data_IF_701455852744
#
_entry.id   IF_701455852744
#
_cell.length_a   1.000
_cell.length_b   1.000
_cell.length_c   1.000
_cell.angle_alpha   90.00
_cell.angle_beta   90.00
_cell.angle_gamma   90.00
#
_symmetry.space_group_name_H-M   'P 1'
#
loop_
_entity.id
_entity.type
_entity.pdbx_description
1 polymer ?
#
# COMPACT_ATOMS: atom_id res chain seq x y z
N UNK A 1 39.30 3.19 39.94
CA UNK A 1 38.32 2.43 39.12
C UNK A 1 36.76 2.27 38.91
N UNK A 2 36.27 2.63 37.83
CA UNK A 2 34.81 2.15 37.53
C UNK A 2 34.55 1.07 37.04
N UNK A 3 33.54 0.69 37.77
CA UNK A 3 32.94 -0.85 37.19
C UNK A 3 32.50 -0.90 35.63
N UNK A 4 33.18 -1.69 35.25
CA UNK A 4 33.09 -2.20 33.56
C UNK A 4 31.51 -2.39 33.66
N UNK A 5 30.75 -3.19 34.19
CA UNK A 5 29.39 -4.07 34.24
C UNK A 5 27.89 -3.05 34.10
N UNK A 6 28.38 -1.81 34.61
CA UNK A 6 27.58 -0.98 34.31
C UNK A 6 27.35 -0.13 33.12
N UNK A 7 28.48 0.41 32.47
CA UNK A 7 28.33 1.10 31.39
C UNK A 7 28.00 -0.16 30.09
N UNK A 8 28.27 -1.35 30.45
CA UNK A 8 27.35 -2.11 29.87
C UNK A 8 25.81 -2.60 29.49
N UNK A 9 25.77 -2.81 30.53
CA UNK A 9 24.40 -2.79 30.91
C UNK A 9 22.92 -1.74 30.90
N UNK A 10 23.76 -0.54 30.39
CA UNK A 10 23.25 0.27 30.42
C UNK A 10 23.17 0.81 28.55
N UNK A 11 24.07 0.12 28.05
CA UNK A 11 24.41 -0.33 26.59
C UNK A 11 23.38 -0.76 26.10
N UNK A 12 23.07 -2.33 27.07
CA UNK A 12 22.51 -3.16 26.78
C UNK A 12 20.83 -3.15 26.69
N UNK A 13 20.66 -1.64 27.13
CA UNK A 13 18.76 -1.32 28.08
C UNK A 13 18.81 -0.65 26.70
N UNK A 14 19.64 0.84 26.74
CA UNK A 14 19.44 1.70 25.30
C UNK A 14 19.24 0.91 23.92
N UNK A 15 20.13 -0.70 23.61
CA UNK A 15 19.69 -0.94 22.45
C UNK A 15 17.98 -1.89 22.62
N UNK A 16 17.88 -2.33 23.43
CA UNK A 16 16.56 -2.51 23.63
C UNK A 16 15.46 -1.66 23.53
N UNK A 17 15.49 -0.49 23.65
CA UNK A 17 14.72 0.71 23.61
C UNK A 17 14.89 1.34 22.47
N UNK A 18 16.02 1.26 21.67
CA UNK A 18 15.79 2.14 20.24
C UNK A 18 15.43 0.27 19.21
N UNK A 19 15.75 -0.27 19.51
CA UNK A 19 14.45 -1.55 18.58
C UNK A 19 13.13 -1.55 18.86
N UNK A 20 12.79 -1.22 20.53
CA UNK A 20 11.25 -0.99 20.23
C UNK A 20 10.87 0.09 19.60
N UNK A 21 11.64 1.17 19.73
CA UNK A 21 11.21 2.95 19.26
C UNK A 21 11.58 2.47 17.50
N UNK A 22 12.29 1.28 17.11
CA UNK A 22 12.27 1.50 15.78
C UNK A 22 10.71 0.63 15.23
N UNK A 23 10.73 -0.43 15.94
CA UNK A 23 9.24 -1.23 15.86
C UNK A 23 8.22 -0.78 15.70
N UNK A 24 7.91 0.44 16.77
CA UNK A 24 6.98 1.13 16.43
C UNK A 24 6.40 1.91 15.59
N UNK A 25 8.24 2.61 15.27
CA UNK A 25 8.02 3.74 14.12
C UNK A 25 8.00 3.17 12.69
N UNK A 26 8.45 2.17 12.43
CA UNK A 26 9.08 1.60 11.04
C UNK A 26 7.92 0.72 10.86
N UNK A 27 7.10 0.31 11.18
CA UNK A 27 5.93 -0.95 11.08
C UNK A 27 6.59 -1.77 10.20
N UNK A 28 7.45 -2.47 10.46
CA UNK A 28 7.58 -4.09 9.91
C UNK A 28 6.90 -5.28 10.50
N UNK A 29 5.86 -5.44 9.98
CA UNK A 29 4.79 -6.72 9.62
C UNK A 29 4.43 -7.36 11.05
N UNK A 30 4.47 -6.73 12.59
CA UNK A 30 4.00 -7.06 13.39
C UNK A 30 2.51 -6.36 14.13
N UNK A 31 1.68 -7.46 14.12
CA UNK A 31 0.33 -6.59 15.31
C UNK A 31 0.53 -6.12 16.93
N UNK A 32 1.39 -5.08 16.98
CA UNK A 32 1.91 -4.21 17.53
C UNK A 32 0.63 -2.83 17.47
N UNK A 33 -0.41 -3.04 18.50
CA UNK A 33 -1.49 -1.73 18.46
C UNK A 33 -0.87 -0.74 18.74
N UNK A 34 0.16 -0.18 19.60
CA UNK A 34 1.21 0.74 20.02
C UNK A 34 1.40 1.39 18.78
N UNK A 35 2.21 0.79 17.61
CA UNK A 35 2.12 1.16 16.53
C UNK A 35 1.15 1.52 15.04
N UNK A 36 0.32 0.94 15.68
CA UNK A 36 -1.22 1.34 14.64
C UNK A 36 -1.74 2.86 15.08
N UNK A 37 -1.87 2.35 17.00
CA UNK A 37 -2.61 3.74 17.30
C UNK A 37 -1.68 5.22 16.81
N UNK A 38 -0.37 5.02 16.76
CA UNK A 38 0.77 5.85 17.02
C UNK A 38 0.43 6.48 15.37
N UNK A 39 0.37 5.61 14.25
CA UNK A 39 0.02 6.42 13.34
C UNK A 39 -1.05 6.87 12.84
N UNK A 40 -2.39 6.37 13.52
CA UNK A 40 -3.31 6.83 13.23
C UNK A 40 -3.57 8.42 13.78
N UNK A 41 -2.48 8.59 15.13
CA UNK A 41 -2.11 9.60 15.76
C UNK A 41 -1.81 10.45 14.67
N UNK A 42 -0.58 10.29 14.37
CA UNK A 42 0.31 11.05 13.26
C UNK A 42 -0.44 11.47 12.33
N UNK A 43 -1.08 10.56 11.90
CA UNK A 43 -2.05 11.17 10.42
C UNK A 43 -2.81 12.03 10.98
N UNK A 44 -3.98 11.66 11.98
CA UNK A 44 -4.91 12.39 12.59
C UNK A 44 -3.94 13.86 12.47
N UNK A 45 -2.96 14.40 13.25
CA UNK A 45 -2.33 15.56 13.38
C UNK A 45 -1.99 16.06 11.84
N UNK A 46 -1.49 15.22 11.03
CA UNK A 46 -1.18 15.82 9.51
C UNK A 46 -2.47 16.48 8.92
N UNK A 47 -3.49 15.57 9.11
CA UNK A 47 -4.91 16.33 8.80
C UNK A 47 -4.88 17.77 9.42
N UNK A 48 -5.23 17.63 10.81
CA UNK A 48 -5.53 19.00 11.38
C UNK A 48 -4.33 20.19 11.15
N UNK A 49 -3.25 19.79 11.32
CA UNK A 49 -2.38 20.74 10.72
C UNK A 49 -2.49 21.59 9.37
N UNK A 50 -3.16 20.58 8.39
CA UNK A 50 -3.72 21.12 6.77
C UNK A 50 -4.75 21.73 7.05
N UNK A 51 -5.24 21.15 7.91
CA UNK A 51 -6.74 22.28 8.29
C UNK A 51 -6.55 23.60 8.33
N UNK A 52 -5.60 23.85 9.71
CA UNK A 52 -5.32 24.80 10.52
C UNK A 52 -4.37 25.49 9.31
N UNK A 53 -3.72 25.33 8.87
CA UNK A 53 -3.00 25.85 7.25
C UNK A 53 -3.52 26.62 6.59
N UNK A 54 -5.00 25.63 6.29
CA UNK A 54 -6.31 26.45 4.91
C UNK A 54 -6.62 27.09 5.79
N UNK A 55 -6.90 27.42 7.13
CA UNK A 55 -8.04 28.51 7.78
C UNK A 55 -6.96 29.94 7.98
N UNK A 56 -5.21 29.29 8.63
CA UNK A 56 -4.80 30.09 8.60
C UNK A 56 -4.76 31.86 7.69
N UNK A 57 -4.63 30.64 5.66
CA UNK A 57 -4.53 31.36 5.02
C UNK A 57 -5.82 32.51 4.73
N UNK A 58 -6.87 32.67 5.61
CA UNK A 58 -7.96 33.53 5.64
C UNK A 58 -7.61 34.27 6.62
N UNK A 59 -7.87 35.79 5.92
CA UNK A 59 -7.32 36.75 7.15
C UNK A 59 -8.12 37.50 8.30
N UNK A 60 -9.36 37.00 8.27
CA UNK A 60 -10.41 37.20 9.24
C UNK A 60 -10.51 35.89 10.43
N UNK A 61 -10.02 34.70 9.45
CA UNK A 61 -10.24 33.32 10.40
C UNK A 61 -8.73 33.68 11.30
N UNK A 62 -7.85 33.87 10.73
CA UNK A 62 -6.03 33.96 11.21
C UNK A 62 -6.26 35.40 12.32
N UNK A 63 -7.10 36.02 12.12
CA UNK A 63 -6.90 36.98 13.12
C UNK A 63 -7.71 36.76 14.56
N UNK A 64 -9.26 35.98 14.22
CA UNK A 64 -9.98 35.56 14.61
C UNK A 64 -9.15 34.42 16.68
N UNK A 65 -9.29 33.28 15.13
CA UNK A 65 -8.49 32.13 15.74
C UNK A 65 -7.06 32.06 16.05
N UNK A 66 -6.19 33.47 16.00
CA UNK A 66 -4.53 32.88 15.89
C UNK A 66 -4.34 32.36 17.27
N UNK A 67 -4.54 32.71 18.14
CA UNK A 67 -3.95 31.60 19.27
C UNK A 67 -4.10 30.34 19.52
N UNK A 68 -5.22 29.93 19.07
CA UNK A 68 -5.54 28.53 18.92
C UNK A 68 -4.49 27.79 17.79
N UNK A 69 -4.66 28.59 16.63
CA UNK A 69 -4.03 28.18 14.89
C UNK A 69 -2.48 27.89 15.28
N UNK A 70 -1.87 28.54 16.25
CA UNK A 70 -0.66 28.46 17.02
C UNK A 70 -0.31 27.77 17.55
N UNK A 71 -1.16 27.49 18.39
CA UNK A 71 -1.02 26.84 19.80
C UNK A 71 -0.85 24.97 18.85
N UNK A 72 -1.90 25.37 17.48
CA UNK A 72 -1.72 23.46 17.38
C UNK A 72 -0.12 23.70 16.42
N UNK A 73 -0.01 24.79 15.48
CA UNK A 73 0.96 24.56 14.85
C UNK A 73 2.31 24.45 15.59
N UNK A 74 2.35 24.82 17.02
CA UNK A 74 3.56 24.68 18.16
C UNK A 74 3.32 22.93 18.69
N UNK A 75 2.29 22.97 19.05
CA UNK A 75 2.12 20.92 19.61
C UNK A 75 2.31 20.33 18.47
N UNK A 76 2.37 20.67 16.93
CA UNK A 76 2.22 19.61 16.01
C UNK A 76 3.71 19.80 15.63
N UNK A 77 4.39 20.74 15.48
CA UNK A 77 5.79 20.76 15.03
C UNK A 77 6.58 20.08 16.54
N UNK A 78 6.16 20.11 17.22
CA UNK A 78 7.16 19.72 18.61
C UNK A 78 7.08 18.18 18.27
N UNK A 79 5.88 17.86 18.12
CA UNK A 79 5.40 16.24 18.17
C UNK A 79 6.51 15.62 16.83
N UNK A 80 5.87 16.81 15.72
CA UNK A 80 6.49 15.94 14.47
C UNK A 80 8.12 15.96 14.35
N UNK A 81 8.96 17.09 15.19
CA UNK A 81 10.67 17.39 15.63
C UNK A 81 11.01 15.63 16.79
N UNK A 82 9.94 15.65 17.90
CA UNK A 82 10.09 14.49 18.66
C UNK A 82 10.38 13.18 17.99
N UNK A 83 9.46 12.91 16.95
CA UNK A 83 9.12 12.03 16.43
C UNK A 83 10.23 12.06 14.63
N UNK A 84 10.80 12.90 14.07
CA UNK A 84 11.79 12.69 12.98
C UNK A 84 13.12 12.80 13.95
N UNK A 85 13.39 13.43 15.31
CA UNK A 85 14.63 12.96 15.90
C UNK A 85 14.68 11.48 16.84
N UNK A 86 13.46 10.79 17.15
CA UNK A 86 13.06 9.26 17.69
C UNK A 86 13.70 8.67 16.23
N UNK A 87 13.41 9.13 14.89
CA UNK A 87 13.46 8.41 13.68
C UNK A 87 15.05 8.27 13.50
N UNK A 88 15.76 9.53 13.51
CA UNK A 88 17.07 9.69 13.06
C UNK A 88 17.74 8.96 14.13
N UNK A 89 17.26 8.47 15.49
CA UNK A 89 18.07 7.71 16.48
C UNK A 89 18.01 6.31 16.42
N UNK A 90 16.95 5.92 16.27
CA UNK A 90 16.69 4.16 15.92
C UNK A 90 16.85 4.25 14.03
N UNK A 91 17.62 4.49 12.95
CA UNK A 91 17.72 4.68 11.72
C UNK A 91 19.19 3.35 11.86
N UNK A 92 20.13 3.75 12.98
CA UNK A 92 20.92 2.69 12.92
C UNK A 92 20.39 1.36 13.09
N UNK A 93 19.43 1.27 13.34
CA UNK A 93 18.79 -0.29 13.65
C UNK A 93 18.21 -1.06 11.93
N UNK A 94 18.19 -0.32 11.24
CA UNK A 94 17.69 -0.14 9.65
C UNK A 94 18.57 -1.19 8.72
N UNK A 95 18.43 -2.77 8.95
CA UNK A 95 19.15 -3.49 8.04
C UNK A 95 20.29 -2.78 7.12
N UNK A 96 19.74 -2.08 5.88
CA UNK A 96 20.76 -1.73 5.08
C UNK A 96 21.52 -0.18 5.41
N UNK A 97 21.41 0.10 6.38
CA UNK A 97 22.06 1.25 7.16
C UNK A 97 23.06 0.40 8.04
N UNK A 98 22.72 -0.42 8.52
CA UNK A 98 23.78 -1.42 9.79
C UNK A 98 24.89 -1.59 9.81
N UNK A 99 25.31 -1.82 8.42
CA UNK A 99 26.93 -1.58 7.86
C UNK A 99 28.02 -0.28 7.56
N UNK A 100 26.81 0.85 8.06
CA UNK A 100 27.45 2.16 8.20
C UNK A 100 27.79 2.79 9.35
N UNK A 101 28.58 3.74 9.73
CA UNK A 101 29.06 3.78 11.25
C UNK A 101 27.99 4.79 11.38
N UNK A 102 27.88 4.88 12.64
CA UNK A 102 26.91 5.30 13.31
C UNK A 102 26.05 6.67 12.98
N UNK A 103 27.19 7.75 12.71
CA UNK A 103 27.36 8.86 12.31
C UNK A 103 26.46 8.88 10.73
N UNK A 104 27.39 8.18 9.68
CA UNK A 104 26.88 7.84 8.40
C UNK A 104 26.20 7.27 8.36
N UNK A 105 25.05 6.40 8.80
CA UNK A 105 24.07 5.70 9.03
C UNK A 105 22.96 6.73 8.98
N UNK A 106 22.63 8.00 9.64
CA UNK A 106 22.32 9.18 9.79
C UNK A 106 22.10 9.72 9.46
N UNK A 107 23.43 10.54 8.82
CA UNK A 107 23.21 11.48 7.95
C UNK A 107 22.43 10.63 6.31
N UNK A 108 22.59 9.45 6.10
CA UNK A 108 22.11 8.45 4.92
C UNK A 108 20.66 8.55 5.06
N UNK A 109 20.06 8.57 6.55
CA UNK A 109 18.68 8.60 7.01
C UNK A 109 18.08 9.67 6.74
N UNK A 110 18.85 10.94 7.06
CA UNK A 110 18.69 12.24 6.59
C UNK A 110 18.29 13.20 5.31
N UNK A 111 19.47 12.44 4.69
CA UNK A 111 19.40 12.59 3.05
C UNK A 111 18.24 11.53 2.09
N UNK A 112 17.35 10.75 3.16
CA UNK A 112 16.84 9.65 1.94
C UNK A 112 15.32 10.70 1.88
N UNK A 113 14.55 9.60 0.74
CA UNK A 113 13.43 10.65 0.28
C UNK A 113 12.39 10.87 1.64
N UNK A 114 12.46 9.88 2.62
CA UNK A 114 11.43 9.72 3.97
C UNK A 114 12.31 10.73 4.66
N UNK A 115 13.42 10.82 5.29
CA UNK A 115 14.13 11.60 5.85
C UNK A 115 14.06 12.85 5.31
N UNK A 116 13.84 13.54 4.15
CA UNK A 116 13.75 14.35 3.33
C UNK A 116 12.35 14.86 3.79
N UNK A 117 11.47 14.39 3.72
CA UNK A 117 10.11 14.72 3.98
C UNK A 117 9.83 15.39 5.21
N UNK A 118 10.27 14.28 6.30
CA UNK A 118 10.40 14.70 7.90
C UNK A 118 11.04 15.80 8.23
N UNK A 119 11.98 16.08 7.46
CA UNK A 119 12.46 17.09 7.39
C UNK A 119 11.84 18.58 7.43
N UNK A 120 11.53 18.64 5.81
CA UNK A 120 10.79 19.65 5.01
C UNK A 120 9.57 19.94 6.28
N UNK A 121 8.34 18.90 6.57
CA UNK A 121 7.32 19.35 7.52
C UNK A 121 8.15 19.99 9.29
N UNK A 122 8.94 19.79 9.09
CA UNK A 122 9.40 20.29 10.31
C UNK A 122 10.22 22.10 10.31
N UNK A 123 11.05 21.76 8.97
CA UNK A 123 11.77 23.27 8.83
C UNK A 123 11.08 24.07 8.73
N UNK A 124 9.85 24.43 8.44
CA UNK A 124 9.74 26.23 8.34
C UNK A 124 9.27 26.40 9.74
N UNK A 125 9.36 26.13 10.59
CA UNK A 125 9.28 26.82 12.22
C UNK A 125 10.53 27.24 12.24
N UNK A 126 11.60 26.06 12.00
CA UNK A 126 12.95 26.39 12.29
C UNK A 126 13.33 27.76 12.19
N UNK A 127 13.05 27.44 10.49
CA UNK A 127 13.67 28.85 9.79
C UNK A 127 13.07 29.76 10.49
N UNK A 128 11.30 29.64 10.70
CA UNK A 128 10.86 31.43 11.45
C UNK A 128 11.85 31.89 12.75
N UNK A 129 12.71 31.24 13.25
CA UNK A 129 13.57 31.57 14.13
C UNK A 129 14.79 32.25 13.64
N UNK A 130 15.14 32.15 12.68
CA UNK A 130 16.48 32.35 12.11
C UNK A 130 16.36 33.70 10.93
N UNK A 131 15.06 33.43 9.85
CA UNK A 131 14.64 34.34 9.04
C UNK A 131 13.90 35.01 8.97
N UNK A 132 13.80 36.26 8.84
CA UNK A 132 12.82 37.34 8.88
C UNK A 132 11.89 36.82 7.69
N UNK A 133 10.42 35.67 7.92
CA UNK A 133 10.54 35.80 6.50
C UNK A 133 9.02 35.74 6.29
N UNK A 134 8.77 36.44 4.90
CA UNK A 134 7.38 36.24 4.18
C UNK A 134 6.66 35.60 4.24
N UNK A 135 5.57 35.34 5.31
CA UNK A 135 5.05 34.44 6.22
C UNK A 135 4.25 33.79 5.34
N UNK A 136 4.19 34.15 3.98
CA UNK A 136 3.39 33.33 2.68
C UNK A 136 4.23 32.46 2.48
N UNK A 137 5.38 32.58 2.19
CA UNK A 137 6.11 31.09 1.44
C UNK A 137 6.59 30.69 2.67
N UNK A 138 6.72 30.44 3.55
CA UNK A 138 6.13 29.40 4.80
C UNK A 138 5.32 28.77 5.12
N UNK A 139 3.99 29.05 4.53
CA UNK A 139 2.76 29.08 4.42
C UNK A 139 2.60 27.95 4.07
N UNK A 140 3.20 27.79 2.42
CA UNK A 140 3.30 27.13 1.27
C UNK A 140 4.41 25.84 1.63
N UNK A 141 5.46 26.02 2.00
CA UNK A 141 6.36 25.29 2.27
C UNK A 141 5.76 23.95 3.85
N UNK A 142 5.07 24.80 4.60
CA UNK A 142 4.39 23.59 5.67
C UNK A 142 3.25 22.98 4.76
N UNK A 143 2.65 22.98 3.54
CA UNK A 143 1.82 22.05 2.97
C UNK A 143 2.14 20.80 2.62
N UNK A 144 3.85 20.85 2.72
CA UNK A 144 5.02 19.80 2.22
C UNK A 144 4.71 18.66 3.67
N UNK A 145 3.90 18.78 4.37
CA UNK A 145 3.63 18.08 5.46
C UNK A 145 2.57 17.05 5.32
N UNK A 146 1.89 17.43 4.12
CA UNK A 146 1.16 16.42 3.21
C UNK A 146 1.93 15.10 3.05
N UNK A 147 3.17 15.48 2.42
CA UNK A 147 3.82 14.43 1.89
C UNK A 147 4.57 13.27 2.96
N UNK A 148 4.08 13.91 4.17
CA UNK A 148 4.10 12.55 5.44
C UNK A 148 3.02 11.68 4.98
N UNK A 149 2.08 11.73 4.82
CA UNK A 149 0.95 11.00 4.42
C UNK A 149 1.29 9.44 3.75
N UNK A 150 2.86 10.24 2.63
CA UNK A 150 3.61 8.88 1.62
C UNK A 150 3.64 7.64 2.49
N UNK A 151 4.19 8.06 3.96
CA UNK A 151 4.81 7.00 4.42
C UNK A 151 3.78 6.54 5.40
N UNK A 152 2.97 6.87 5.59
CA UNK A 152 1.50 6.40 6.75
C UNK A 152 0.44 5.68 5.90
N UNK A 153 0.66 5.53 4.56
CA UNK A 153 -0.60 4.91 3.63
C UNK A 153 0.40 3.74 2.90
N UNK A 154 -0.18 2.66 2.69
CA UNK A 154 0.15 1.80 1.52
C UNK A 154 0.23 1.66 0.14
N UNK A 155 -1.05 2.18 0.09
CA UNK A 155 -1.73 2.27 -1.36
C UNK A 155 -0.47 3.55 -2.20
N UNK A 156 -0.33 5.02 -1.56
CA UNK A 156 0.16 5.45 -1.47
C UNK A 156 1.85 5.40 -2.13
N UNK A 157 2.19 4.31 -1.12
CA UNK A 157 3.72 3.82 -1.64
C UNK A 157 3.94 3.26 -3.41
N UNK A 158 2.46 2.25 -2.92
CA UNK A 158 1.97 1.69 -4.34
C UNK A 158 2.45 2.69 -5.60
N UNK A 159 1.67 3.32 -5.25
CA UNK A 159 1.17 4.61 -6.40
C UNK A 159 2.73 4.80 -7.00
N UNK A 160 3.57 5.63 -5.88
CA UNK A 160 4.77 6.18 -5.93
C UNK A 160 5.77 5.09 -6.58
N UNK A 161 5.70 4.02 -6.42
CA UNK A 161 6.69 2.72 -6.88
C UNK A 161 6.37 2.28 -8.43
N UNK A 162 4.76 2.07 -8.34
CA UNK A 162 4.82 2.24 -9.88
C UNK A 162 4.74 3.57 -10.52
N UNK A 163 4.62 4.33 -10.37
CA UNK A 163 5.16 5.83 -11.36
C UNK A 163 6.77 5.56 -11.69
N UNK A 164 7.31 5.27 -10.44
CA UNK A 164 8.74 5.16 -10.77
C UNK A 164 9.26 4.17 -11.30
N UNK A 165 8.85 2.82 -11.34
CA UNK A 165 8.90 1.70 -13.00
C UNK A 165 8.35 2.23 -13.78
N UNK A 166 7.48 3.07 -13.88
CA UNK A 166 6.93 3.40 -15.64
C UNK A 166 7.67 5.09 -15.81
N UNK A 167 8.38 5.06 -14.85
CA UNK A 167 8.85 6.84 -15.90
C UNK A 167 10.17 6.88 -17.14
N UNK A 168 10.07 6.35 -17.46
CA UNK A 168 10.74 6.19 -18.60
C UNK A 168 9.36 6.47 -19.70
N UNK A 169 8.33 5.86 -19.71
CA UNK A 169 7.17 5.53 -20.43
C UNK A 169 6.46 7.02 -20.30
N UNK A 170 6.13 7.31 -19.08
CA UNK A 170 6.19 8.67 -18.47
C UNK A 170 6.54 9.91 -19.12
N UNK A 171 8.12 9.68 -19.15
CA UNK A 171 9.11 11.06 -18.97
C UNK A 171 8.89 10.90 -20.98
N UNK A 172 8.90 9.66 -21.91
CA UNK A 172 8.26 9.81 -23.03
C UNK A 172 7.02 10.66 -23.59
N UNK A 173 5.96 10.22 -22.75
CA UNK A 173 4.74 10.83 -22.49
C UNK A 173 4.61 12.18 -22.63
N UNK A 174 5.67 12.65 -21.73
CA UNK A 174 5.86 14.42 -21.52
C UNK A 174 6.99 14.96 -22.75
N UNK A 175 7.67 14.03 -23.10
CA UNK A 175 8.62 14.55 -24.57
C UNK A 175 7.59 14.62 -26.04
N UNK A 176 6.18 13.74 -26.50
CA UNK A 176 5.82 14.04 -26.57
C UNK A 176 4.43 15.35 -27.02
N UNK A 177 3.89 15.05 -25.29
CA UNK A 177 3.13 16.40 -25.25
C UNK A 177 3.49 17.71 -25.19
N UNK A 178 5.37 17.83 -24.81
CA UNK A 178 6.16 19.05 -25.22
C UNK A 178 5.91 19.45 -26.39
N UNK A 179 6.48 18.39 -26.96
CA UNK A 179 6.72 18.37 -28.86
C UNK A 179 5.47 18.92 -29.65
N UNK A 180 4.32 18.16 -29.14
CA UNK A 180 3.13 18.86 -29.83
C UNK A 180 2.25 19.68 -29.42
N UNK A 181 2.77 20.28 -28.22
CA UNK A 181 2.61 21.91 -28.08
C UNK A 181 3.06 22.60 -28.33
N UNK A 182 4.66 22.09 -28.56
CA UNK A 182 5.38 23.21 -29.34
C UNK A 182 4.80 23.39 -30.99
N UNK A 183 4.44 22.28 -31.30
CA UNK A 183 4.33 22.14 -32.60
C UNK A 183 3.09 23.08 -33.16
N UNK A 184 2.17 22.36 -31.82
CA UNK A 184 0.34 23.15 -32.34
C UNK A 184 0.68 25.09 -31.55
N UNK A 185 1.30 25.36 -31.28
CA UNK A 185 1.48 26.64 -30.61
C UNK A 185 2.41 27.44 -31.98
N UNK A 186 3.21 26.83 -32.86
CA UNK A 186 4.06 27.78 -33.60
C UNK A 186 2.90 27.82 -34.71
N UNK A 187 2.27 26.64 -34.92
CA UNK A 187 1.21 26.67 -36.30
C UNK A 187 -0.10 27.80 -35.88
N UNK A 188 -0.29 28.04 -34.60
CA UNK A 188 -1.65 28.84 -33.66
C UNK A 188 -1.03 30.13 -34.24
N UNK A 189 0.29 30.64 -33.68
CA UNK A 189 1.05 31.44 -33.78
C UNK A 189 0.45 32.11 -34.94
N UNK A 190 1.10 31.30 -36.26
CA UNK A 190 1.06 31.92 -37.63
C UNK A 190 -0.48 31.82 -38.24
N UNK A 191 -1.20 31.32 -37.81
CA UNK A 191 -2.39 31.14 -38.45
C UNK A 191 -3.44 32.61 -37.91
N UNK A 192 -3.02 32.81 -36.34
CA UNK A 192 -4.00 34.03 -35.72
C UNK A 192 -3.32 35.19 -35.50
N UNK A 193 -1.82 35.55 -35.57
CA UNK A 193 -0.83 36.30 -35.23
C UNK A 193 -1.19 37.79 -35.68
N UNK A 194 -1.84 37.90 -36.63
CA UNK A 194 -2.66 38.80 -37.58
C UNK A 194 -3.90 39.37 -37.20
N UNK A 195 -4.76 38.41 -36.73
CA UNK A 195 -6.02 38.84 -36.11
C UNK A 195 -6.22 38.53 -34.83
N UNK A 196 -5.14 38.24 -33.82
CA UNK A 196 -5.28 38.43 -32.46
C UNK A 196 -3.94 38.42 -31.46
N UNK A 197 -3.18 39.55 -31.94
CA UNK A 197 -1.71 39.77 -31.71
C UNK A 197 -1.92 40.05 -29.97
N UNK A 198 -2.92 40.24 -29.59
CA UNK A 198 -2.84 40.33 -27.91
C UNK A 198 -2.59 39.00 -27.34
N UNK A 199 -3.19 37.93 -27.96
CA UNK A 199 -3.50 36.48 -27.55
C UNK A 199 -2.07 35.47 -28.15
N UNK A 200 -1.95 35.63 -29.24
CA UNK A 200 -1.29 34.92 -30.26
C UNK A 200 0.10 35.41 -30.72
N UNK A 201 -0.23 36.71 -30.37
CA UNK A 201 1.22 37.35 -30.62
C UNK A 201 2.66 36.48 -30.95
N UNK A 202 2.95 36.25 -29.66
CA UNK A 202 4.09 35.14 -29.62
C UNK A 202 4.35 33.69 -29.62
N UNK A 203 5.07 32.87 -30.00
CA UNK A 203 4.74 31.46 -29.87
C UNK A 203 4.63 30.98 -28.68
N UNK A 204 5.46 32.07 -27.18
CA UNK A 204 5.02 31.46 -25.85
C UNK A 204 3.61 31.72 -25.04
N UNK A 205 2.39 33.11 -25.91
CA UNK A 205 1.33 32.91 -25.91
C UNK A 205 0.41 31.74 -26.67
N UNK A 206 0.96 31.66 -27.32
CA UNK A 206 -0.04 30.56 -28.40
C UNK A 206 0.45 29.20 -27.37
N UNK A 207 1.60 28.93 -26.96
CA UNK A 207 2.00 27.83 -26.17
C UNK A 207 1.15 27.62 -25.07
N UNK A 208 0.88 28.90 -23.97
CA UNK A 208 -0.36 28.47 -23.06
C UNK A 208 -1.61 27.93 -23.73
N UNK A 209 -2.04 28.49 -24.65
CA UNK A 209 -3.11 27.95 -25.44
C UNK A 209 -3.10 26.53 -25.68
N UNK A 210 -1.84 26.36 -26.32
CA UNK A 210 -1.95 24.96 -26.52
C UNK A 210 -1.81 23.62 -25.37
N UNK A 211 -1.01 24.04 -24.59
CA UNK A 211 -1.05 23.48 -23.01
C UNK A 211 -2.36 23.50 -22.62
N UNK A 212 -3.26 24.40 -22.51
CA UNK A 212 -4.84 24.27 -21.84
C UNK A 212 -5.80 23.37 -22.36
N UNK A 213 -5.59 23.87 -24.19
CA UNK A 213 -6.03 22.69 -25.48
C UNK A 213 -5.88 21.20 -24.75
N UNK A 214 -4.68 21.09 -25.38
CA UNK A 214 -3.77 19.77 -25.11
C UNK A 214 -4.41 18.52 -23.52
N UNK A 215 -4.38 19.57 -22.43
CA UNK A 215 -4.43 18.97 -21.60
C UNK A 215 -5.79 19.28 -21.31
N UNK A 216 -6.64 19.29 -22.06
CA UNK A 216 -8.46 19.62 -21.96
C UNK A 216 -9.18 20.22 -21.14
N UNK A 217 -8.65 21.27 -20.73
CA UNK A 217 -8.90 22.03 -19.57
C UNK A 217 -9.56 23.15 -20.07
N UNK A 218 -9.37 24.11 -21.20
CA UNK A 218 -10.60 25.02 -21.55
C UNK A 218 -10.37 26.15 -21.55
N UNK A 219 -9.93 26.51 -20.67
CA UNK A 219 -9.86 27.98 -20.01
C UNK A 219 -11.22 29.22 -20.42
N UNK A 220 -10.71 29.12 -21.94
CA UNK A 220 -11.72 29.94 -23.00
C UNK A 220 -11.01 31.21 -22.98
N UNK A 221 -9.75 32.08 -22.37
CA UNK A 221 -9.34 32.86 -22.24
C UNK A 221 -8.67 33.27 -23.85
N UNK A 222 -8.56 32.55 -24.38
CA UNK A 222 -7.57 32.60 -25.92
C UNK A 222 -8.07 31.05 -26.85
N UNK A 223 -9.37 32.22 -27.85
CA UNK A 223 -9.72 30.92 -28.85
C UNK A 223 -9.50 31.56 -30.65
N UNK A 224 -9.13 30.29 -31.26
CA UNK A 224 -8.96 30.85 -32.64
C UNK A 224 -10.27 31.57 -33.09
N UNK A 225 -9.86 32.53 -34.03
CA UNK A 225 -11.19 33.15 -35.00
C UNK A 225 -11.19 32.95 -36.11
N UNK A 226 -10.15 32.69 -36.67
CA UNK A 226 -9.95 32.19 -38.18
C UNK A 226 -10.42 30.72 -38.52
N UNK A 227 -10.30 30.98 -39.67
CA UNK A 227 -10.98 29.42 -40.06
C UNK A 227 -9.90 28.88 -39.95
N UNK A 228 -8.72 28.84 -40.95
CA UNK A 228 -7.51 27.87 -40.55
C UNK A 228 -7.12 28.10 -39.09
N UNK A 229 -7.59 28.61 -37.66
CA UNK A 229 -6.92 28.40 -36.36
C UNK A 229 -7.88 27.78 -36.14
N UNK A 230 -9.24 27.56 -36.39
CA UNK A 230 -10.56 26.24 -36.02
C UNK A 230 -9.83 25.04 -36.39
N UNK A 231 -9.20 25.08 -37.36
CA UNK A 231 -9.01 23.52 -38.13
C UNK A 231 -7.97 23.30 -37.69
N UNK A 232 -6.84 24.15 -37.48
CA UNK A 232 -6.06 23.77 -36.24
C UNK A 232 -6.11 23.36 -34.71
N UNK A 233 -6.99 24.24 -34.14
CA UNK A 233 -7.63 23.58 -33.01
C UNK A 233 -8.30 22.04 -33.27
N UNK A 234 -8.86 22.03 -34.15
CA UNK A 234 -9.75 20.56 -34.17
C UNK A 234 -8.70 19.62 -34.26
N UNK A 235 -7.67 19.33 -34.78
CA UNK A 235 -6.56 19.06 -34.93
C UNK A 235 -6.42 18.38 -33.79
N UNK A 236 -5.65 19.48 -32.78
CA UNK A 236 -4.92 19.33 -31.72
C UNK A 236 -6.09 19.10 -30.57
N UNK A 237 -7.21 19.35 -30.84
CA UNK A 237 -8.00 18.77 -29.67
C UNK A 237 -7.92 17.71 -30.02
N UNK A 238 -8.22 16.78 -30.83
CA UNK A 238 -8.19 14.96 -31.22
C UNK A 238 -6.76 14.33 -31.07
N UNK A 239 -5.45 15.07 -31.02
CA UNK A 239 -4.32 15.17 -30.90
C UNK A 239 -4.32 15.18 -28.84
N UNK A 240 -4.75 15.62 -28.07
CA UNK A 240 -5.11 15.89 -26.95
C UNK A 240 -5.81 14.72 -26.46
N UNK A 241 -6.63 14.40 -27.03
CA UNK A 241 -7.50 13.52 -26.79
C UNK A 241 -6.95 12.11 -26.57
N UNK A 242 -5.81 11.21 -27.52
CA UNK A 242 -5.11 10.48 -27.92
C UNK A 242 -3.94 10.72 -26.64
N UNK A 243 -3.35 11.82 -26.86
CA UNK A 243 -2.75 12.00 -25.61
C UNK A 243 -2.46 11.43 -23.76
N UNK A 244 -3.59 12.40 -23.93
CA UNK A 244 -4.60 11.93 -21.86
C UNK A 244 -4.33 10.83 -22.56
N UNK A 245 -4.68 9.54 -23.05
CA UNK A 245 -5.03 8.10 -22.71
C UNK A 245 -4.41 7.63 -22.33
N UNK A 246 -2.58 7.59 -22.77
CA UNK A 246 -1.65 6.74 -22.89
C UNK A 246 -0.91 7.35 -21.34
N UNK A 247 -0.73 8.12 -20.48
CA UNK A 247 0.04 8.23 -19.15
C UNK A 247 -1.03 7.79 -18.32
N UNK A 248 -2.72 7.65 -18.76
CA UNK A 248 -3.29 7.83 -17.42
C UNK A 248 -3.58 5.74 -17.86
N UNK A 249 -3.28 5.11 -19.06
CA UNK A 249 -2.92 3.76 -19.39
C UNK A 249 -1.94 3.40 -18.63
N UNK A 250 -0.91 3.80 -18.40
CA UNK A 250 0.19 3.70 -18.33
C UNK A 250 0.38 3.42 -16.48
N UNK A 251 -0.16 4.17 -16.06
CA UNK A 251 -0.37 4.56 -14.51
C UNK A 251 -1.71 3.78 -14.07
N UNK A 252 -2.58 3.44 -14.88
CA UNK A 252 -3.81 2.44 -14.16
C UNK A 252 -3.28 0.69 -14.56
N UNK A 253 -2.55 0.79 -15.42
CA UNK A 253 -1.56 -1.18 -15.62
C UNK A 253 -0.07 -1.00 -14.89
N UNK A 254 0.32 -0.06 -14.45
CA UNK A 254 1.45 0.17 -13.55
C UNK A 254 0.54 -0.85 -11.64
N UNK A 255 -0.35 0.44 -11.65
CA UNK A 255 -0.69 0.90 -10.39
C UNK A 255 -1.79 -0.76 -10.00
N UNK A 256 -2.30 -1.72 -11.26
CA UNK A 256 -3.08 -3.07 -10.86
C UNK A 256 -1.73 -3.86 -10.48
N UNK A 257 -0.45 -4.03 -11.57
CA UNK A 257 0.49 -4.65 -11.31
C UNK A 257 1.32 -4.58 -10.35
N UNK A 258 1.24 -3.24 -9.59
CA UNK A 258 2.04 -3.29 -8.18
C UNK A 258 1.25 -3.93 -7.19
N UNK A 259 0.18 -3.33 -7.26
CA UNK A 259 -1.12 -4.21 -5.84
C UNK A 259 -1.24 -5.83 -6.30
N UNK A 260 -1.26 -6.23 -7.45
CA UNK A 260 -1.18 -7.61 -7.56
C UNK A 260 0.25 -8.42 -7.46
N UNK A 261 1.10 -7.71 -7.08
CA UNK A 261 2.66 -7.90 -7.16
C UNK A 261 2.57 -8.13 -5.22
N UNK A 262 1.53 -7.16 -5.02
CA UNK A 262 2.13 -7.28 -3.38
C UNK A 262 1.40 -8.41 -2.52
N UNK A 263 0.14 -8.70 -3.65
CA UNK A 263 -0.50 -10.24 -3.18
C UNK A 263 0.16 -11.18 -3.45
N UNK A 264 0.54 -11.27 -4.12
CA UNK A 264 1.47 -12.22 -4.60
C UNK A 264 2.63 -12.66 -3.67
N UNK A 265 3.82 -10.96 -3.24
CA UNK A 265 4.77 -11.56 -2.60
C UNK A 265 4.16 -12.02 -1.07
N UNK A 266 3.45 -11.19 -0.79
CA UNK A 266 2.25 -11.48 1.10
C UNK A 266 2.19 -13.30 0.72
N UNK A 267 1.56 -13.67 -0.36
CA UNK A 267 1.01 -15.03 -0.35
C UNK A 267 2.06 -15.59 -0.47
N UNK A 268 3.15 -15.83 -1.15
CA UNK A 268 4.25 -16.27 -1.13
C UNK A 268 4.74 -16.51 0.01
N UNK A 269 5.28 -15.69 0.84
CA UNK A 269 5.97 -15.95 2.61
C UNK A 269 4.95 -16.28 3.28
N UNK A 270 3.30 -16.59 2.80
CA UNK A 270 2.31 -17.29 3.56
C UNK A 270 2.31 -18.75 2.95
N UNK A 271 2.49 -19.05 1.89
CA UNK A 271 2.68 -20.25 0.79
C UNK A 271 4.04 -21.10 1.48
N UNK A 272 4.85 -20.34 1.16
CA UNK A 272 6.07 -21.11 2.20
C UNK A 272 6.44 -21.68 3.73
N UNK A 273 5.24 -20.86 4.08
CA UNK A 273 5.39 -21.98 5.64
C UNK A 273 4.30 -22.80 5.70
N UNK A 274 4.01 -23.22 4.43
CA UNK A 274 3.39 -24.32 4.95
C UNK A 274 3.63 -25.82 4.44
N UNK A 275 3.75 -26.53 5.27
CA UNK A 275 4.53 -27.80 4.97
C UNK A 275 3.83 -28.51 3.73
N UNK A 276 2.46 -28.71 3.55
CA UNK A 276 2.33 -29.10 2.08
C UNK A 276 2.94 -28.66 0.75
N UNK A 277 3.50 -27.39 1.04
CA UNK A 277 3.91 -26.98 -0.36
C UNK A 277 5.79 -27.03 -0.66
N UNK A 278 6.00 -27.25 0.75
CA UNK A 278 7.52 -27.31 0.68
C UNK A 278 8.29 -27.96 -0.04
N UNK A 279 7.79 -28.87 -0.56
CA UNK A 279 8.32 -29.93 -2.02
C UNK A 279 8.54 -29.24 -3.26
N UNK A 280 7.24 -28.33 -3.42
CA UNK A 280 7.57 -27.61 -4.95
C UNK A 280 8.25 -26.73 -5.36
N UNK A 281 8.50 -26.75 -6.62
CA UNK A 281 9.92 -26.38 -7.48
C UNK A 281 9.25 -24.81 -7.41
N UNK A 282 9.99 -23.76 -7.49
CA UNK A 282 9.14 -21.83 -7.74
C UNK A 282 8.11 -22.34 -8.68
N UNK A 283 8.36 -22.93 -10.37
CA UNK A 283 7.23 -22.86 -11.02
C UNK A 283 5.60 -23.50 -10.69
N UNK A 284 5.84 -24.60 -9.96
CA UNK A 284 4.76 -25.31 -9.24
C UNK A 284 4.17 -24.14 -8.11
N UNK A 285 4.98 -23.28 -7.22
CA UNK A 285 4.21 -23.01 -6.34
C UNK A 285 3.53 -21.95 -7.45
N UNK A 286 4.27 -21.27 -8.10
CA UNK A 286 3.43 -19.95 -8.63
C UNK A 286 2.13 -20.86 -9.63
N UNK A 287 2.13 -21.79 -9.91
CA UNK A 287 0.96 -22.09 -10.20
C UNK A 287 -0.29 -22.04 -8.64
N UNK A 288 0.17 -22.62 -7.84
CA UNK A 288 -0.70 -22.84 -7.13
C UNK A 288 -1.06 -21.33 -6.29
N UNK A 289 -0.26 -20.96 -6.38
CA UNK A 289 -0.14 -19.30 -5.93
C UNK A 289 -1.30 -18.22 -7.03
N UNK A 290 -1.39 -18.52 -7.94
CA UNK A 290 -2.42 -18.02 -9.29
C UNK A 290 -3.88 -18.29 -8.57
N UNK A 291 -4.09 -19.63 -7.82
CA UNK A 291 -5.55 -20.21 -7.61
C UNK A 291 -5.65 -19.38 -5.93
N UNK A 292 -4.69 -19.08 -5.49
CA UNK A 292 -4.96 -18.96 -4.05
C UNK A 292 -5.25 -17.53 -3.73
N UNK A 293 -5.69 -17.29 -2.89
CA UNK A 293 -6.77 -16.13 -2.34
C UNK A 293 -6.17 -15.90 -1.00
N UNK A 294 -5.32 -15.01 -0.73
CA UNK A 294 -5.56 -14.24 0.98
C UNK A 294 -6.26 -13.54 1.68
N UNK A 295 -7.28 -14.15 2.62
CA UNK A 295 -7.85 -13.58 3.35
C UNK A 295 -7.50 -13.10 4.91
N UNK A 296 -7.83 -12.01 5.28
CA UNK A 296 -7.41 -11.53 6.59
C UNK A 296 -9.09 -11.72 7.50
N UNK A 297 -9.25 -12.07 8.57
CA UNK A 297 -10.37 -12.62 9.21
C UNK A 297 -9.85 -12.00 11.03
N UNK A 298 -10.40 -10.82 11.56
CA UNK A 298 -10.87 -10.85 13.01
C UNK A 298 -10.76 -11.75 14.08
N UNK A 299 -10.35 -11.41 14.86
CA UNK A 299 -10.92 -12.44 16.48
C UNK A 299 -12.29 -12.62 16.29
N UNK A 300 -12.62 -13.72 16.76
CA UNK A 300 -14.00 -14.05 16.80
C UNK A 300 -15.20 -13.93 15.80
N UNK A 301 -14.49 -14.19 14.33
CA UNK A 301 -14.72 -14.01 13.43
C UNK A 301 -15.19 -15.41 12.57
N UNK A 302 -16.51 -16.18 12.71
CA UNK A 302 -16.74 -17.32 12.06
C UNK A 302 -16.61 -17.59 10.30
N UNK A 303 -15.83 -18.26 10.15
CA UNK A 303 -15.15 -18.03 9.15
C UNK A 303 -15.86 -19.07 7.75
N UNK A 304 -16.46 -20.22 8.46
CA UNK A 304 -17.45 -20.93 7.76
C UNK A 304 -18.03 -21.91 8.96
N UNK A 305 -19.70 -22.10 8.60
CA UNK A 305 -20.62 -22.53 9.37
C UNK A 305 -20.55 -23.87 9.46
N UNK A 306 -21.35 -24.90 10.31
CA UNK A 306 -21.50 -26.44 10.26
C UNK A 306 -22.96 -26.29 9.11
N UNK A 307 -22.58 -27.13 8.10
CA UNK A 307 -23.89 -26.96 7.32
C UNK A 307 -24.04 -26.43 6.10
N UNK A 308 -23.19 -24.98 6.18
CA UNK A 308 -23.26 -24.70 4.62
C UNK A 308 -22.33 -25.46 3.78
N UNK A 309 -23.01 -25.02 2.35
CA UNK A 309 -22.20 -25.96 1.14
C UNK A 309 -20.48 -25.59 1.14
N UNK A 310 -19.50 -26.27 1.03
CA UNK A 310 -18.04 -26.08 1.01
C UNK A 310 -17.69 -25.33 -0.66
N UNK A 311 -17.63 -24.53 -0.56
CA UNK A 311 -16.70 -23.75 -2.16
C UNK A 311 -15.54 -23.66 -2.12
N UNK A 312 -15.24 -24.21 -0.53
CA UNK A 312 -13.46 -23.33 -0.99
C UNK A 312 -13.03 -24.90 0.42
N UNK A 313 -11.68 -24.68 0.15
CA UNK A 313 -10.29 -24.85 1.80
C UNK A 313 -9.73 -23.58 2.12
N UNK A 314 -9.67 -23.93 3.42
CA UNK A 314 -8.68 -22.87 4.11
C UNK A 314 -7.52 -23.25 4.48
N UNK A 315 -6.36 -22.56 4.17
CA UNK A 315 -4.77 -22.70 4.96
C UNK A 315 -4.67 -21.64 5.77
N UNK A 316 -4.12 -21.62 7.07
CA UNK A 316 -3.58 -20.80 7.87
C UNK A 316 -2.22 -20.36 8.15
N UNK A 317 -2.14 -19.44 7.29
CA UNK A 317 -0.63 -18.94 7.60
C UNK A 317 0.08 -18.06 8.62
N UNK A 318 -1.14 -17.70 9.44
CA UNK A 318 -0.89 -16.72 10.57
C UNK A 318 -2.18 -16.77 11.46
N UNK A 319 -1.74 -17.12 12.82
CA UNK A 319 -2.86 -17.07 13.91
C UNK A 319 -3.49 -18.83 13.61
N UNK A 320 -4.90 -18.37 14.59
CA UNK A 320 -5.42 -19.58 14.94
C UNK A 320 -6.94 -19.46 14.72
N UNK A 321 -7.13 -21.23 14.67
CA UNK A 321 -8.86 -21.33 14.33
C UNK A 321 -9.19 -22.40 15.18
N UNK A 322 -10.06 -22.22 15.75
CA UNK A 322 -10.96 -23.36 16.49
C UNK A 322 -12.08 -23.87 15.59
N UNK A 323 -12.15 -24.90 15.52
CA UNK A 323 -13.21 -25.84 14.33
C UNK A 323 -13.82 -26.57 15.68
N UNK A 324 -15.19 -26.27 15.81
CA UNK A 324 -16.34 -26.70 16.73
C UNK A 324 -16.98 -27.83 16.18
N UNK A 325 -16.50 -29.31 16.50
CA UNK A 325 -17.37 -30.39 16.23
C UNK A 325 -18.58 -30.70 17.03
N UNK A 326 -18.83 -31.91 16.66
CA UNK A 326 -20.01 -32.38 17.70
C UNK A 326 -19.49 -32.46 19.52
N UNK A 327 -18.07 -33.46 19.20
CA UNK A 327 -17.79 -34.20 20.52
C UNK A 327 -16.77 -32.89 21.09
N UNK A 328 -15.67 -32.84 20.40
CA UNK A 328 -14.77 -32.04 21.01
C UNK A 328 -14.16 -30.60 20.13
N UNK A 329 -13.68 -29.71 20.66
CA UNK A 329 -13.38 -28.51 19.74
C UNK A 329 -11.78 -28.98 19.50
N UNK A 330 -11.23 -28.96 18.18
CA UNK A 330 -10.17 -28.83 17.50
C UNK A 330 -9.25 -27.06 17.69
N UNK A 331 -8.15 -27.49 17.93
CA UNK A 331 -7.72 -25.88 17.72
C UNK A 331 -6.52 -25.75 16.72
N UNK A 332 -6.78 -25.16 15.81
CA UNK A 332 -5.66 -25.06 14.06
C UNK A 332 -4.94 -23.85 14.34
N UNK A 333 -3.59 -24.29 14.45
CA UNK A 333 -2.43 -23.14 14.39
C UNK A 333 -1.60 -22.73 12.87
N UNK A 334 -0.70 -22.12 13.09
CA UNK A 334 -0.36 -21.62 11.49
C UNK A 334 0.13 -23.12 10.61
N UNK A 335 0.26 -22.83 9.62
CA UNK A 335 0.79 -23.71 8.94
C UNK A 335 -0.06 -25.01 8.40
N UNK A 336 -1.31 -25.03 9.54
CA UNK A 336 -2.48 -26.47 9.30
C UNK A 336 -3.38 -25.98 8.28
N UNK A 337 -4.39 -26.45 7.89
CA UNK A 337 -5.83 -26.54 6.90
C UNK A 337 -6.49 -27.26 6.92
N UNK A 338 -7.75 -26.73 7.20
CA UNK A 338 -9.40 -26.99 7.10
C UNK A 338 -10.01 -27.13 6.09
N UNK A 339 -11.25 -27.59 5.87
CA UNK A 339 -11.93 -27.72 5.24
C UNK A 339 -11.45 -28.31 3.46
N UNK A 340 -10.72 -29.12 3.42
CA UNK A 340 -10.39 -30.20 2.22
C UNK A 340 -10.94 -30.98 2.19
N UNK A 341 -11.84 -31.71 2.90
CA UNK A 341 -13.00 -33.09 2.79
C UNK A 341 -14.07 -32.11 2.39
N UNK A 342 -14.75 -31.45 2.33
CA UNK A 342 -16.16 -31.01 1.94
C UNK A 342 -15.47 -30.26 0.95
N UNK A 343 -14.92 -29.48 0.09
CA UNK A 343 -14.38 -29.10 -0.56
C UNK A 343 -13.84 -29.56 -1.62
N UNK A 344 -12.60 -31.18 -1.50
CA UNK A 344 -13.10 -32.51 -2.56
C UNK A 344 -14.07 -33.18 -3.21
N UNK A 345 -14.95 -33.09 -1.74
CA UNK A 345 -16.29 -34.27 -1.84
C UNK A 345 -17.48 -33.36 -2.32
N UNK A 346 -17.61 -31.88 -2.58
CA UNK A 346 -18.69 -31.53 -2.83
C UNK A 346 -19.46 -31.00 -1.75
N UNK A 347 -19.41 -31.37 -0.37
CA UNK A 347 -19.96 -31.40 0.70
C UNK A 347 -20.31 -30.33 1.66
N UNK A 348 -21.17 -30.57 2.20
CA UNK A 348 -21.73 -29.06 3.16
C UNK A 348 -20.24 -29.72 4.73
N UNK A 349 -19.86 -28.11 5.41
CA UNK A 349 -19.07 -28.51 6.35
C UNK A 349 -19.34 -29.15 7.38
N UNK A 350 -18.79 -29.66 7.88
CA UNK A 350 -18.93 -30.51 8.88
C UNK A 350 -18.50 -30.23 10.37
N UNK A 351 -18.19 -28.80 10.44
CA UNK A 351 -18.10 -28.06 11.98
C UNK A 351 -17.95 -26.65 11.44
N UNK A 352 -18.30 -25.83 12.47
CA UNK A 352 -18.13 -24.32 12.62
C UNK A 352 -16.80 -23.83 12.72
N UNK A 353 -16.19 -23.12 11.98
CA UNK A 353 -14.88 -22.47 12.23
C UNK A 353 -14.82 -20.72 12.49
N UNK A 354 -14.19 -20.65 13.60
CA UNK A 354 -13.83 -19.42 13.93
C UNK A 354 -12.58 -18.82 14.29
N UNK A 355 -12.44 -18.22 14.00
CA UNK A 355 -10.77 -17.54 14.35
C UNK A 355 -10.89 -16.66 16.00
N UNK A 356 -9.78 -17.41 16.52
CA UNK A 356 -9.71 -16.85 18.08
C UNK A 356 -9.05 -15.83 18.21
N UNK A 357 -8.03 -15.47 17.23
CA UNK A 357 -7.72 -14.46 17.13
C UNK A 357 -7.42 -13.65 15.88
N UNK A 358 -6.97 -12.30 15.66
CA UNK A 358 -6.73 -12.10 13.98
C UNK A 358 -5.79 -13.27 13.32
N UNK A 359 -5.96 -13.36 12.56
CA UNK A 359 -6.05 -15.06 11.48
C UNK A 359 -5.71 -14.25 10.08
N UNK A 360 -4.74 -14.63 9.55
CA UNK A 360 -4.66 -14.69 7.83
C UNK A 360 -4.57 -16.08 7.35
N UNK A 361 -5.69 -15.93 6.00
CA UNK A 361 -5.52 -17.71 5.38
C UNK A 361 -5.38 -17.12 4.05
N UNK A 362 -5.73 -18.59 3.69
CA UNK A 362 -5.14 -18.87 1.79
C UNK A 362 -6.56 -19.22 1.86
N UNK A 363 -7.05 -19.00 0.56
CA UNK A 363 -8.81 -19.56 0.15
C UNK A 363 -8.39 -20.18 -0.75
N UNK A 364 -8.55 -21.28 -1.36
CA UNK A 364 -8.66 -22.11 -2.12
C UNK A 364 -10.08 -22.74 -2.53
N UNK A 365 -10.79 -22.36 -4.00
CA UNK A 365 -12.11 -22.74 -4.08
C UNK A 365 -11.99 -23.76 -4.16
N UNK A 366 -13.17 -24.78 -4.75
CA UNK A 366 -13.12 -26.11 -5.22
C UNK A 366 -12.43 -26.27 -6.68
N UNK A 367 -13.40 -25.63 -7.30
CA UNK A 367 -13.18 -25.64 -8.76
C UNK A 367 -11.57 -25.70 -8.97
N UNK A 368 -11.09 -24.89 -8.61
CA UNK A 368 -9.55 -24.37 -8.48
C UNK A 368 -8.56 -25.50 -7.76
N UNK A 369 -9.25 -25.70 -7.13
CA UNK A 369 -8.27 -26.87 -5.89
C UNK A 369 -8.37 -28.43 -6.92
N UNK A 370 -9.40 -28.78 -8.00
CA UNK A 370 -9.42 -29.64 -8.66
C UNK A 370 -8.34 -29.68 -9.79
N UNK A 371 -9.02 -28.50 -10.32
CA UNK A 371 -7.73 -27.64 -11.81
C UNK A 371 -6.56 -27.91 -11.56
N UNK A 372 -5.77 -27.25 -9.78
CA UNK A 372 -5.03 -28.13 -9.14
C UNK A 372 -3.89 -29.29 -9.36
N UNK A 373 -4.93 -30.09 -8.26
CA UNK A 373 -5.17 -31.56 -8.32
C UNK A 373 -4.69 -32.60 -9.71
N UNK A 374 -5.45 -31.66 -10.70
CA UNK A 374 -5.39 -32.42 -12.08
C UNK A 374 -4.02 -32.25 -12.81
N UNK A 375 -3.43 -30.91 -12.61
CA UNK A 375 -2.17 -30.22 -13.04
C UNK A 375 -1.19 -31.16 -12.42
N UNK A 376 -0.96 -31.54 -10.76
CA UNK A 376 -0.15 -31.73 -9.96
C UNK A 376 -0.33 -33.15 -9.32
N UNK A 377 -0.04 -34.00 -9.70
CA UNK A 377 -0.58 -35.28 -9.20
C UNK A 377 0.25 -35.66 -7.95
N UNK A 378 1.45 -34.70 -7.28
CA UNK A 378 2.16 -34.87 -6.31
C UNK A 378 1.72 -34.23 -5.51
N UNK A 379 0.81 -33.00 -5.81
CA UNK A 379 0.26 -32.23 -5.10
C UNK A 379 -1.18 -33.00 -4.55
N UNK A 380 -1.69 -33.41 -5.35
CA UNK A 380 -3.00 -34.12 -5.24
C UNK A 380 -3.11 -35.33 -4.14
N UNK A 381 -1.92 -36.11 -4.54
CA UNK A 381 -1.92 -37.35 -3.26
C UNK A 381 -1.38 -37.23 -1.97
N UNK A 382 -1.24 -35.74 -1.90
CA UNK A 382 -0.87 -35.19 -0.64
C UNK A 382 -2.18 -34.67 0.15
N UNK A 383 -2.44 -33.75 -0.76
CA UNK A 383 -4.05 -33.39 -0.09
C UNK A 383 -5.12 -34.74 0.15
N UNK A 384 -5.32 -35.87 -0.58
CA UNK A 384 -5.88 -37.08 -0.59
C UNK A 384 -5.24 -37.68 0.64
N UNK A 385 -3.89 -37.81 0.93
CA UNK A 385 -3.65 -38.67 2.04
C UNK A 385 -3.56 -37.86 3.56
N UNK A 386 -3.77 -36.76 3.62
CA UNK A 386 -4.18 -36.07 4.16
C UNK A 386 -5.74 -35.98 5.14
N UNK A 387 -6.13 -35.81 3.89
CA UNK A 387 -7.76 -35.70 3.67
C UNK A 387 -7.98 -37.29 4.80
N UNK A 388 -7.40 -38.70 3.96
CA UNK A 388 -7.65 -39.97 4.30
C UNK A 388 -7.27 -40.39 5.62
N UNK A 389 -5.98 -39.78 6.86
CA UNK A 389 -5.63 -39.46 8.16
C UNK A 389 -6.12 -39.08 9.05
N UNK A 390 -6.90 -37.72 8.31
CA UNK A 390 -8.51 -37.39 9.35
C UNK A 390 -9.76 -38.03 9.18
N UNK A 391 -9.23 -38.75 8.01
CA UNK A 391 -10.99 -39.34 7.85
C UNK A 391 -11.18 -40.71 8.53
N UNK A 392 -9.43 -41.97 8.31
CA UNK A 392 -9.14 -42.68 8.99
C UNK A 392 -9.36 -42.71 10.51
N UNK A 393 -8.77 -41.39 11.13
CA UNK A 393 -9.38 -41.07 12.78
C UNK A 393 -10.65 -41.03 13.28
N UNK A 394 -11.60 -40.66 12.23
CA UNK A 394 -12.98 -40.37 12.46
C UNK A 394 -13.68 -42.10 11.68
N UNK A 395 -13.48 -42.64 10.78
CA UNK A 395 -13.50 -44.42 10.78
C UNK A 395 -13.59 -45.37 11.57
N UNK A 396 -12.91 -45.14 12.52
CA UNK A 396 -12.60 -45.72 13.69
C UNK A 396 -12.91 -45.46 15.41
N UNK A 397 -13.68 -43.81 15.20
CA UNK A 397 -14.25 -44.03 16.56
C UNK A 397 -15.38 -44.65 17.00
N UNK A 398 -15.70 -44.96 17.78
CA UNK A 398 -17.05 -45.53 18.37
C UNK A 398 -18.56 -44.37 17.87
N UNK A 399 -18.20 -43.57 17.61
CA UNK A 399 -18.95 -42.20 17.26
C UNK A 399 -18.41 -41.37 16.36
N UNK A 400 -18.12 -41.48 15.12
CA UNK A 400 -18.19 -41.01 13.95
C UNK A 400 -18.75 -39.75 13.57
N UNK A 401 -17.98 -38.47 12.83
CA UNK A 401 -18.40 -36.80 13.09
C UNK A 401 -19.09 -36.77 11.45
N UNK A 402 -18.95 -38.01 10.83
CA UNK A 402 -19.10 -37.93 9.53
C UNK A 402 -20.57 -38.05 8.92
N UNK A 403 -21.50 -37.71 7.88
CA UNK A 403 -22.77 -38.09 8.05
C UNK A 403 -22.41 -39.44 7.48
N UNK A 404 -23.78 -40.38 7.49
CA UNK A 404 -23.16 -41.97 6.50
C UNK A 404 -23.28 -41.75 5.61
N UNK A 405 -24.12 -40.52 4.55
CA UNK A 405 -23.89 -40.03 3.12
C UNK A 405 -22.46 -39.75 2.57
N UNK A 406 -21.23 -39.57 3.57
CA UNK A 406 -19.88 -39.87 3.60
C UNK A 406 -19.24 -40.97 3.35
N UNK A 407 -19.77 -42.20 3.65
CA UNK A 407 -19.13 -43.48 3.41
C UNK A 407 -19.11 -44.23 1.83
N UNK A 408 -20.22 -43.87 1.26
CA UNK A 408 -21.04 -44.30 -0.05
C UNK A 408 -21.32 -43.59 -1.37
N UNK A 409 -21.45 -42.58 -0.99
CA UNK A 409 -21.12 -42.06 -2.23
C UNK A 409 -20.30 -42.60 -3.29
N UNK A 410 -20.26 -42.96 -4.36
CA UNK A 410 -19.50 -43.68 -5.43
C UNK A 410 -18.41 -42.24 -6.25
N UNK A 411 -17.33 -41.93 -6.22
CA UNK A 411 -16.21 -41.32 -6.99
C UNK A 411 -17.01 -41.34 -8.54
N UNK A 412 -17.69 -40.38 -8.97
CA UNK A 412 -17.80 -40.43 -10.42
C UNK A 412 -16.93 -39.09 -10.56
#
# INVERSE_FOLDING_TARGET
MGSPGASENIRNSLAGLRRRVYSVLERDGGTDITGSVLNYLLVALIVVTLIATVLESVPHLAETYSTLLQSIEWAATGIFSAEYVARLWSATEHPPLRHHGRFFGRLRFALSPHGLVDLAAILPFWLGFVIDPDFRLLLVVRLLRFFKLTRHSPAMRSLLDALYAERRALAGCLVILLGTALVAAALMHLAERTAQPDKFGTIPDALWWAIVTLGTVGYGDAVPITALGRLIAGITIFAGLLMVGLPVGIVATAFANEVHRRDFIVTWGLVARIPLFSTLTAPEIADVMSVLRARKVDAGTVIARRGEPAHSMYLIADGEVELKLKHRPIQLVAGQFFGEIAALRHSRRSATATSTMPTRLLVLDASDLHALMDRQPILAGRIEEAAREKLGHDLYAPNSDLVAEELYAPIR
#
